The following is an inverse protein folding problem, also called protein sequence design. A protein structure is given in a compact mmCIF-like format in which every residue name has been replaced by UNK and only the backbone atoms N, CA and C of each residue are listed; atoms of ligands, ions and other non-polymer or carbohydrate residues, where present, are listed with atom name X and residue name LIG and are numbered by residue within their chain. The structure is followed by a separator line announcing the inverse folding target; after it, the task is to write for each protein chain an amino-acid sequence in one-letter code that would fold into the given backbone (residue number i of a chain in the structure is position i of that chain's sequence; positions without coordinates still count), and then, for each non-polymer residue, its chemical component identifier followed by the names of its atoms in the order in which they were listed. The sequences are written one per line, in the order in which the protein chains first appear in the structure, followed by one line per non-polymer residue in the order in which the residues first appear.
data_IF_768517471466
#
_entry.id   IF_768517471466
#
_cell.length_a   1.000
_cell.length_b   1.000
_cell.length_c   1.000
_cell.angle_alpha   90.00
_cell.angle_beta   90.00
_cell.angle_gamma   90.00
#
_symmetry.space_group_name_H-M   'P 1'
#
loop_
_entity.id
_entity.type
_entity.pdbx_description
1 polymer ?
#
# COMPACT_ATOMS: atom_id res chain seq x y z
N UNK A 1 -27.66 50.14 27.04
CA UNK A 1 -26.57 48.76 28.17
C UNK A 1 -27.47 47.86 27.35
N UNK A 2 -27.51 47.60 25.71
CA UNK A 2 -28.26 46.14 25.29
C UNK A 2 -27.75 45.19 24.35
N UNK A 3 -26.16 45.66 24.34
CA UNK A 3 -25.62 44.96 23.35
C UNK A 3 -24.81 43.41 23.91
N UNK A 4 -24.64 43.54 24.93
CA UNK A 4 -23.94 42.64 25.58
C UNK A 4 -24.87 41.46 26.27
N UNK A 5 -26.37 41.65 26.34
CA UNK A 5 -27.28 40.82 26.84
C UNK A 5 -27.54 39.88 25.54
N UNK A 6 -27.98 41.07 24.23
CA UNK A 6 -27.99 39.44 23.19
C UNK A 6 -26.83 39.14 22.66
N UNK A 7 -25.46 38.85 23.00
CA UNK A 7 -24.87 38.89 22.55
C UNK A 7 -24.43 37.36 23.44
N UNK A 8 -24.68 37.21 24.53
CA UNK A 8 -24.95 36.27 25.75
C UNK A 8 -25.85 35.28 25.49
N UNK A 9 -27.00 35.65 24.94
CA UNK A 9 -27.90 34.51 24.37
C UNK A 9 -27.67 33.86 23.49
N UNK A 10 -26.96 34.38 21.94
CA UNK A 10 -26.35 33.49 21.30
C UNK A 10 -25.52 32.75 21.60
N UNK A 11 -24.51 33.10 22.23
CA UNK A 11 -23.53 32.25 22.91
C UNK A 11 -24.02 31.03 23.68
N UNK A 12 -25.35 30.97 24.24
CA UNK A 12 -26.20 30.13 25.38
C UNK A 12 -26.67 28.81 24.68
N UNK A 13 -27.48 29.77 23.02
CA UNK A 13 -28.23 28.84 22.49
C UNK A 13 -27.58 28.17 21.47
N UNK A 14 -26.08 28.66 21.23
CA UNK A 14 -25.07 27.76 20.26
C UNK A 14 -24.25 27.09 21.14
N UNK A 15 -24.06 27.41 22.43
CA UNK A 15 -22.97 26.90 23.25
C UNK A 15 -22.77 25.28 23.51
N UNK A 16 -24.41 25.11 23.50
CA UNK A 16 -24.46 23.15 23.20
C UNK A 16 -23.78 22.75 22.13
N UNK A 17 -23.92 23.55 21.13
CA UNK A 17 -23.43 22.78 19.70
C UNK A 17 -21.92 22.86 20.07
N UNK A 18 -21.39 24.02 20.25
CA UNK A 18 -19.83 24.67 20.55
C UNK A 18 -19.12 23.17 21.56
N UNK A 19 -19.99 22.97 22.71
CA UNK A 19 -19.95 21.88 23.79
C UNK A 19 -19.85 20.50 22.82
N UNK A 20 -20.73 19.94 21.81
CA UNK A 20 -20.89 18.48 21.32
C UNK A 20 -19.33 18.88 20.29
N UNK A 21 -19.13 19.46 19.70
CA UNK A 21 -18.32 19.79 18.97
C UNK A 21 -16.58 19.24 19.41
N UNK A 22 -16.51 20.01 20.58
CA UNK A 22 -14.96 19.87 21.78
C UNK A 22 -15.31 18.40 22.09
N UNK A 23 -16.11 17.45 22.78
CA UNK A 23 -16.43 16.50 22.89
C UNK A 23 -16.52 15.47 21.66
N UNK A 24 -16.63 15.58 20.60
CA UNK A 24 -16.40 14.82 19.40
C UNK A 24 -15.04 15.12 19.32
N UNK A 25 -14.46 16.35 18.79
CA UNK A 25 -12.76 16.40 18.93
C UNK A 25 -12.12 16.04 20.05
N UNK A 26 -12.67 15.65 21.19
CA UNK A 26 -11.56 14.88 22.43
C UNK A 26 -11.71 13.26 22.35
N UNK A 27 -13.01 12.88 21.78
CA UNK A 27 -13.25 11.09 21.29
C UNK A 27 -12.22 10.87 20.18
N UNK A 28 -12.40 11.61 19.27
CA UNK A 28 -11.26 11.44 17.92
C UNK A 28 -10.07 11.21 18.67
N UNK A 29 -9.58 12.33 19.43
CA UNK A 29 -8.49 12.35 19.75
C UNK A 29 -7.86 11.49 20.37
N UNK A 30 -8.12 10.98 21.23
CA UNK A 30 -8.47 9.76 22.36
C UNK A 30 -8.63 8.19 21.40
N UNK A 31 -9.12 8.33 20.62
CA UNK A 31 -9.08 7.27 19.34
C UNK A 31 -7.70 6.88 18.58
N UNK A 32 -7.22 8.14 18.09
CA UNK A 32 -5.73 8.52 17.76
C UNK A 32 -6.54 8.90 16.11
N UNK A 33 -7.36 9.53 15.67
CA UNK A 33 -7.76 8.84 13.85
C UNK A 33 -6.98 10.20 13.23
N UNK A 34 -6.40 10.89 14.01
CA UNK A 34 -5.64 11.89 13.49
C UNK A 34 -4.13 11.51 13.54
N UNK A 35 -4.09 10.32 13.87
CA UNK A 35 -2.35 9.80 14.08
C UNK A 35 -2.39 9.63 12.40
N UNK A 36 -1.09 10.42 11.90
CA UNK A 36 -0.75 9.87 10.38
C UNK A 36 -0.07 8.42 10.42
N UNK A 37 0.40 8.04 11.37
CA UNK A 37 1.26 6.45 11.48
C UNK A 37 0.04 5.77 11.49
N UNK A 38 -1.17 5.94 12.05
CA UNK A 38 -1.89 4.36 11.97
C UNK A 38 -2.51 3.87 10.49
N UNK A 39 -1.83 5.46 9.97
CA UNK A 39 -2.81 5.22 8.36
C UNK A 39 -1.95 4.65 7.09
N UNK A 40 -0.36 5.31 7.94
CA UNK A 40 0.64 5.19 6.69
C UNK A 40 1.49 3.12 7.47
N UNK A 41 1.78 2.49 8.34
CA UNK A 41 1.97 1.75 8.98
C UNK A 41 1.69 0.29 8.12
N UNK A 42 0.89 0.08 7.15
CA UNK A 42 0.51 -1.17 6.62
C UNK A 42 1.56 -1.17 5.55
N UNK A 43 1.92 -2.31 5.39
CA UNK A 43 2.80 -2.99 4.18
C UNK A 43 2.10 -2.37 2.88
N UNK A 44 2.65 -1.65 2.62
CA UNK A 44 2.34 -0.92 1.23
C UNK A 44 3.15 -1.81 -0.02
N UNK A 45 2.67 -2.52 -0.95
CA UNK A 45 2.72 -3.19 -2.19
C UNK A 45 2.01 -3.18 -3.11
N UNK A 46 2.07 -2.88 -4.56
CA UNK A 46 1.55 -2.71 -5.44
C UNK A 46 1.78 -2.31 -6.53
N UNK A 47 1.19 -1.82 -7.39
CA UNK A 47 1.26 -1.12 -9.33
C UNK A 47 1.34 -2.03 -10.52
N UNK A 48 1.23 -3.52 -9.95
CA UNK A 48 1.11 -4.39 -10.82
C UNK A 48 -0.20 -4.09 -11.76
N UNK A 49 -0.30 -4.60 -13.11
CA UNK A 49 -1.65 -4.41 -13.48
C UNK A 49 -2.13 -6.04 -13.63
N UNK A 50 -1.12 -6.96 -14.02
CA UNK A 50 -1.63 -8.49 -14.27
C UNK A 50 -1.16 -9.61 -12.61
N UNK A 51 -0.22 -8.45 -12.16
CA UNK A 51 0.22 -9.11 -11.25
C UNK A 51 -0.82 -8.66 -9.52
N UNK A 52 -0.99 -9.54 -8.50
CA UNK A 52 -1.47 -9.51 -7.78
C UNK A 52 -0.27 -9.67 -6.44
N UNK A 53 -0.02 -8.37 -5.56
CA UNK A 53 0.63 -8.52 -4.39
C UNK A 53 0.01 -9.19 -3.28
N UNK A 54 0.92 -10.56 -2.90
CA UNK A 54 0.64 -11.47 -1.55
C UNK A 54 0.89 -11.05 -0.41
N UNK A 55 2.13 -10.91 -0.32
CA UNK A 55 3.65 -10.87 0.72
C UNK A 55 4.41 -10.01 0.27
N UNK A 56 4.98 -10.12 1.00
CA UNK A 56 6.46 -8.97 0.77
C UNK A 56 7.15 -8.86 1.80
N UNK A 57 8.56 -9.18 2.03
CA UNK A 57 9.77 -8.69 2.79
C UNK A 57 10.65 -7.84 2.13
N UNK A 58 10.76 -6.86 2.85
CA UNK A 58 11.65 -5.83 2.66
C UNK A 58 13.11 -5.48 3.69
N UNK A 59 13.74 -6.30 3.63
CA UNK A 59 15.06 -5.40 4.08
C UNK A 59 16.11 -4.45 3.64
N UNK A 60 16.89 -3.74 4.82
CA UNK A 60 18.44 -2.88 3.65
C UNK A 60 18.77 -3.05 2.37
N UNK A 61 19.31 -4.27 1.96
CA UNK A 61 19.64 -4.66 0.87
C UNK A 61 18.93 -5.89 -0.01
N UNK A 62 17.93 -5.97 0.26
CA UNK A 62 16.89 -7.07 -0.75
C UNK A 62 15.68 -6.75 -0.04
N UNK A 63 14.96 -6.68 -1.56
CA UNK A 63 13.44 -7.32 -1.53
C UNK A 63 12.81 -8.42 -1.66
N UNK A 64 12.32 -9.19 -1.06
CA UNK A 64 11.34 -10.45 -1.88
C UNK A 64 9.53 -10.35 -1.65
N UNK A 65 9.02 -10.18 -2.78
CA UNK A 65 7.77 -10.09 -3.30
C UNK A 65 7.20 -11.88 -4.10
N UNK A 66 5.91 -11.93 -3.16
CA UNK A 66 5.86 -13.17 -3.44
C UNK A 66 4.40 -12.56 -4.17
N UNK A 67 4.14 -12.43 -5.68
CA UNK A 67 3.24 -12.30 -6.51
C UNK A 67 2.47 -13.46 -7.29
N UNK A 68 0.94 -13.38 -7.17
CA UNK A 68 -0.05 -13.91 -7.80
C UNK A 68 -0.06 -13.56 -8.99
N UNK A 69 -0.62 -14.57 -10.28
CA UNK A 69 -1.04 -14.29 -11.12
C UNK A 69 -1.84 -14.46 -11.71
N UNK A 70 -2.74 -13.08 -12.12
CA UNK A 70 -4.12 -12.17 -11.69
C UNK A 70 -4.31 -12.05 -13.38
N UNK A 71 -3.63 -12.42 -14.38
CA UNK A 71 -3.37 -12.33 -15.83
C UNK A 71 -4.50 -13.04 -16.94
N UNK A 72 -5.26 -14.06 -15.95
CA UNK A 72 -6.63 -14.49 -16.19
C UNK A 72 -5.79 -15.82 -17.40
N UNK A 73 -5.12 -16.08 -17.48
CA UNK A 73 -4.07 -17.46 -18.68
C UNK A 73 -2.40 -17.54 -17.67
N UNK A 74 -2.45 -18.41 -18.14
CA UNK A 74 -0.93 -18.78 -18.03
C UNK A 74 0.68 -17.59 -18.58
N UNK A 75 0.99 -17.11 -17.99
CA UNK A 75 1.90 -16.70 -17.75
C UNK A 75 3.59 -16.97 -18.25
N UNK A 76 4.53 -16.65 -18.85
CA UNK A 76 6.15 -17.15 -18.49
C UNK A 76 6.57 -15.97 -18.15
N UNK A 77 7.35 -16.06 -17.20
CA UNK A 77 8.19 -14.82 -16.20
C UNK A 77 9.51 -15.04 -17.27
N UNK A 78 9.87 -13.67 -17.55
CA UNK A 78 11.65 -13.42 -18.14
C UNK A 78 11.29 -12.57 -16.86
N UNK A 79 13.23 -12.03 -16.26
CA UNK A 79 13.50 -11.00 -15.52
C UNK A 79 14.62 -11.13 -15.51
N UNK A 80 15.41 -9.95 -15.65
CA UNK A 80 16.65 -9.55 -16.32
C UNK A 80 17.71 -9.60 -14.91
N UNK A 81 18.48 -10.25 -14.91
CA UNK A 81 19.83 -9.94 -13.59
C UNK A 81 20.28 -8.44 -13.41
N UNK A 82 20.31 -8.46 -12.06
CA UNK A 82 20.43 -10.02 -10.68
C UNK A 82 18.97 -9.78 -10.16
N UNK A 83 17.93 -9.69 -10.67
CA UNK A 83 16.76 -10.51 -10.15
C UNK A 83 16.26 -12.02 -10.03
N UNK A 84 15.85 -12.82 -9.15
CA UNK A 84 15.94 -14.04 -9.04
C UNK A 84 14.39 -14.13 -8.90
N UNK A 85 13.79 -15.49 -8.89
CA UNK A 85 12.41 -15.58 -8.85
C UNK A 85 12.47 -17.27 -8.53
N UNK A 86 11.81 -18.02 -7.45
CA UNK A 86 12.33 -19.49 -6.98
C UNK A 86 10.97 -19.90 -8.11
N UNK A 87 10.56 -19.54 -9.02
CA UNK A 87 9.18 -20.69 -9.72
C UNK A 87 10.39 -21.60 -10.47
N UNK A 88 10.26 -22.75 -10.10
CA UNK A 88 10.74 -23.92 -10.77
C UNK A 88 10.17 -24.03 -12.02
N UNK A 89 8.61 -23.87 -12.31
CA UNK A 89 8.26 -23.44 -13.55
C UNK A 89 8.60 -21.90 -14.05
N UNK A 90 8.94 -21.58 -15.47
CA UNK A 90 8.97 -20.43 -15.80
C UNK A 90 7.43 -19.88 -16.39
N UNK A 91 6.83 -21.11 -16.18
CA UNK A 91 5.55 -21.25 -16.82
C UNK A 91 4.64 -20.56 -15.44
N UNK A 92 3.89 -19.45 -15.47
CA UNK A 92 3.34 -19.71 -14.00
C UNK A 92 1.28 -19.56 -14.67
N UNK A 93 0.66 -20.70 -14.03
CA UNK A 93 -0.77 -20.99 -13.95
C UNK A 93 -1.76 -19.50 -13.60
N UNK A 94 -2.61 -20.34 -13.61
CA UNK A 94 -3.31 -19.41 -13.64
C UNK A 94 -3.84 -18.94 -11.66
N UNK A 95 -3.83 -18.37 -11.27
CA UNK A 95 -3.81 -18.11 -9.84
C UNK A 95 -2.55 -18.98 -9.13
N UNK A 96 -1.67 -19.20 -9.63
CA UNK A 96 -0.36 -19.46 -9.26
C UNK A 96 0.47 -18.41 -8.49
N UNK A 97 1.34 -18.73 -7.52
CA UNK A 97 1.97 -17.82 -6.63
C UNK A 97 3.38 -17.93 -7.21
N UNK A 98 4.62 -16.92 -7.35
CA UNK A 98 5.83 -17.04 -7.04
C UNK A 98 6.58 -16.01 -6.38
N UNK A 99 7.45 -16.61 -5.89
CA UNK A 99 8.39 -15.39 -4.96
C UNK A 99 9.82 -14.92 -5.89
N UNK A 100 9.95 -13.45 -5.79
CA UNK A 100 10.77 -12.46 -6.33
C UNK A 100 11.61 -12.41 -5.65
N UNK A 101 13.35 -12.15 -5.71
CA UNK A 101 13.88 -11.43 -4.91
C UNK A 101 14.66 -10.36 -5.82
N UNK A 102 14.84 -9.35 -5.41
CA UNK A 102 15.40 -7.86 -6.21
C UNK A 102 16.72 -7.83 -4.97
N UNK A 103 17.87 -7.38 -5.61
CA UNK A 103 19.05 -7.00 -4.73
C UNK A 103 18.87 -5.33 -3.86
N UNK A 104 18.12 -5.03 -3.88
CA UNK A 104 17.71 -3.65 -3.40
C UNK A 104 17.22 -3.86 -2.60
N UNK A 105 17.27 -3.17 -1.50
CA UNK A 105 16.38 -2.74 -0.48
C UNK A 105 15.72 -1.57 0.12
N UNK A 106 15.61 -1.02 0.77
CA UNK A 106 14.93 0.33 1.37
C UNK A 106 14.90 -0.11 3.15
N UNK A 107 15.45 0.80 3.50
CA UNK A 107 15.19 1.18 5.04
C UNK A 107 13.41 1.93 5.39
N UNK A 108 13.12 1.09 6.67
CA UNK A 108 11.71 1.97 6.69
C UNK A 108 11.06 3.14 6.28
N UNK A 109 10.16 3.32 5.63
CA UNK A 109 9.18 4.37 5.19
C UNK A 109 9.58 4.62 3.99
N UNK A 110 10.50 3.97 3.16
CA UNK A 110 10.83 5.04 1.68
C UNK A 110 10.49 3.30 1.26
N UNK A 111 9.93 3.90 -0.36
CA UNK A 111 9.88 2.70 -1.22
C UNK A 111 10.54 2.50 -2.36
N UNK A 112 10.82 0.82 -2.62
CA UNK A 112 11.40 0.59 -3.19
C UNK A 112 10.42 0.10 -4.97
N UNK A 113 11.03 0.75 -6.09
CA UNK A 113 10.03 -0.30 -7.19
C UNK A 113 10.95 -1.40 -7.18
N UNK A 114 9.80 -2.47 -7.86
CA UNK A 114 10.10 -3.72 -8.62
C UNK A 114 10.01 -3.46 -9.86
N UNK A 115 10.34 -4.81 -10.54
CA UNK A 115 10.22 -4.89 -12.25
C UNK A 115 10.27 -6.20 -12.54
N UNK A 116 8.93 -6.31 -13.40
CA UNK A 116 9.08 -8.03 -13.78
C UNK A 116 9.23 -7.87 -15.45
N UNK A 117 9.54 -8.84 -16.49
CA UNK A 117 9.15 -8.89 -17.49
C UNK A 117 8.17 -10.38 -17.54
N UNK A 118 7.34 -10.48 -18.56
CA UNK A 118 6.78 -11.84 -18.31
C UNK A 118 5.54 -11.76 -19.93
N UNK A 119 5.85 -12.50 -20.63
CA UNK A 119 4.70 -13.05 -21.74
C UNK A 119 4.23 -14.46 -22.17
N UNK A 120 2.78 -14.11 -22.18
CA UNK A 120 1.78 -14.59 -22.31
C UNK A 120 2.62 -15.60 -23.51
N UNK A 121 1.93 -17.08 -22.97
CA UNK A 121 1.96 -18.49 -23.79
C UNK A 121 1.35 -18.06 -25.50
N UNK A 122 2.16 -18.01 -26.23
CA UNK A 122 2.10 -17.01 -28.05
C UNK A 122 1.57 -15.83 -27.84
N UNK A 123 2.10 -15.07 -26.81
CA UNK A 123 2.21 -13.83 -27.09
C UNK A 123 3.41 -12.75 -27.18
N UNK A 124 3.30 -11.30 -27.00
CA UNK A 124 4.37 -10.49 -26.61
C UNK A 124 4.78 -10.17 -25.29
N UNK A 125 6.47 -10.27 -25.05
CA UNK A 125 6.56 -9.68 -23.92
C UNK A 125 5.81 -8.29 -23.20
N UNK A 126 6.02 -8.28 -22.01
CA UNK A 126 5.34 -6.94 -21.23
C UNK A 126 6.49 -6.82 -20.12
N UNK A 127 6.36 -5.72 -19.78
CA UNK A 127 6.96 -4.87 -18.89
C UNK A 127 6.03 -4.38 -17.58
N UNK A 128 6.07 -5.01 -16.49
CA UNK A 128 5.94 -4.66 -14.58
C UNK A 128 6.14 -3.71 -14.12
N UNK A 129 5.87 -2.50 -13.51
CA UNK A 129 6.52 -2.24 -12.82
C UNK A 129 5.64 -1.90 -10.99
N UNK A 130 6.10 -2.45 -10.11
CA UNK A 130 5.34 -2.26 -9.05
C UNK A 130 6.22 -1.53 -8.11
N UNK A 131 5.50 -1.75 -6.65
CA UNK A 131 6.31 -0.84 -5.81
C UNK A 131 5.98 -1.76 -4.54
N UNK A 132 6.86 -1.31 -3.71
CA UNK A 132 7.25 -1.75 -2.18
C UNK A 132 7.43 -1.27 -1.55
N UNK A 133 6.77 -0.52 0.08
CA UNK A 133 6.96 0.01 0.96
C UNK A 133 7.91 -0.85 2.00
N UNK A 134 9.13 -0.21 2.42
CA UNK A 134 9.64 -0.80 3.52
C UNK A 134 8.85 -0.60 4.73
N UNK A 135 9.06 -1.81 5.45
CA UNK A 135 7.80 -1.23 6.88
C UNK A 135 8.64 -1.13 8.15
#
# INVERSE_FOLDING_TARGET
MKRGQSALEYLVTYGWAILAIVIIAAVLWYFGIFNPNKWSSSKQCGGFSNFQCIDYNNTANTTYVTLGNSAGRPITLTYPDPVACNSTSTSIGVADTFTCEWPWGATQGTQVNVYLEYSVTGGTTHNETGFVKAA
#
